data_IF_579583329414
#
_entry.id   IF_579583329414
#
_cell.length_a   1.000
_cell.length_b   1.000
_cell.length_c   1.000
_cell.angle_alpha   90.00
_cell.angle_beta   90.00
_cell.angle_gamma   90.00
#
_symmetry.space_group_name_H-M   'P 1'
#
loop_
_entity.id
_entity.type
_entity.pdbx_description
1 polymer ?
#
# COMPACT_ATOMS: atom_id res chain seq x y z
N UNK A 1 -47.25 32.52 -34.58
CA UNK A 1 -46.22 32.61 -33.18
C UNK A 1 -45.64 31.23 -33.41
N UNK A 2 -44.42 31.36 -33.69
CA UNK A 2 -43.13 30.05 -33.16
C UNK A 2 -43.48 29.20 -32.73
N UNK A 3 -43.50 27.70 -32.70
CA UNK A 3 -42.06 27.23 -32.53
C UNK A 3 -42.61 25.65 -33.61
N UNK A 4 -41.50 25.75 -34.77
CA UNK A 4 -41.58 24.30 -35.65
C UNK A 4 -41.39 23.45 -35.09
N UNK A 5 -41.53 22.13 -35.09
CA UNK A 5 -41.50 20.67 -35.28
C UNK A 5 -40.00 20.91 -35.82
N UNK A 6 -38.82 20.51 -34.89
CA UNK A 6 -37.47 20.17 -35.33
C UNK A 6 -37.42 18.88 -35.30
N UNK A 7 -38.30 17.43 -35.54
CA UNK A 7 -37.97 16.13 -35.89
C UNK A 7 -37.48 16.41 -37.65
N UNK A 8 -36.22 17.06 -37.13
CA UNK A 8 -35.01 16.18 -38.02
C UNK A 8 -34.32 15.41 -37.57
N UNK A 9 -34.77 14.23 -38.29
CA UNK A 9 -34.05 12.83 -37.94
C UNK A 9 -32.25 12.92 -38.57
N UNK A 10 -31.84 13.56 -37.51
CA UNK A 10 -30.49 13.79 -37.86
C UNK A 10 -29.38 12.79 -37.49
N UNK A 11 -29.70 11.68 -38.55
CA UNK A 11 -28.58 10.46 -38.68
C UNK A 11 -28.83 9.16 -37.65
N UNK A 12 -28.57 8.47 -38.15
CA UNK A 12 -28.18 7.14 -37.67
C UNK A 12 -26.53 6.91 -36.88
N UNK A 13 -26.52 8.04 -36.48
CA UNK A 13 -24.88 7.82 -35.93
C UNK A 13 -25.45 7.86 -34.45
N UNK A 14 -24.89 6.71 -33.51
CA UNK A 14 -24.58 6.48 -32.42
C UNK A 14 -24.03 7.56 -31.47
N UNK A 15 -24.33 8.21 -30.33
CA UNK A 15 -23.66 9.10 -29.84
C UNK A 15 -22.54 7.86 -29.13
N UNK A 16 -21.32 8.68 -28.81
CA UNK A 16 -20.13 8.19 -28.31
C UNK A 16 -20.06 7.32 -27.03
N UNK A 17 -20.65 7.64 -26.38
CA UNK A 17 -21.28 7.43 -25.03
C UNK A 17 -22.58 5.78 -25.44
N UNK A 18 -23.05 6.29 -26.00
CA UNK A 18 -24.37 4.82 -26.62
C UNK A 18 -23.00 3.79 -27.16
N UNK A 19 -22.47 4.32 -28.25
CA UNK A 19 -21.24 3.27 -29.36
C UNK A 19 -20.29 2.56 -27.61
N UNK A 20 -20.07 3.25 -27.21
CA UNK A 20 -18.92 3.01 -26.06
C UNK A 20 -19.61 1.93 -25.15
N UNK A 21 -20.78 2.01 -24.78
CA UNK A 21 -21.41 1.25 -23.83
C UNK A 21 -22.07 -0.07 -24.56
N UNK A 22 -22.21 -0.25 -25.71
CA UNK A 22 -23.05 -1.25 -26.74
C UNK A 22 -21.32 -1.94 -26.99
N UNK A 23 -20.70 -1.14 -26.91
CA UNK A 23 -18.85 -1.99 -27.15
C UNK A 23 -19.04 -2.88 -25.96
N UNK A 24 -18.56 -2.28 -24.80
CA UNK A 24 -18.69 -2.72 -23.39
C UNK A 24 -19.46 -4.10 -23.19
N UNK A 25 -21.05 -3.92 -23.14
CA UNK A 25 -21.72 -4.68 -22.86
C UNK A 25 -21.50 -6.03 -24.06
N UNK A 26 -20.93 -6.15 -24.81
CA UNK A 26 -20.75 -7.36 -25.85
C UNK A 26 -19.27 -7.71 -24.83
N UNK A 27 -18.42 -7.34 -24.19
CA UNK A 27 -17.02 -7.90 -23.93
C UNK A 27 -17.26 -9.16 -22.51
N UNK A 28 -17.43 -10.58 -23.03
CA UNK A 28 -16.66 -10.95 -21.94
C UNK A 28 -15.44 -10.74 -20.84
N UNK A 29 -16.08 -11.08 -19.62
CA UNK A 29 -14.50 -11.26 -18.90
C UNK A 29 -13.47 -12.06 -19.09
N UNK A 30 -12.25 -11.95 -18.78
CA UNK A 30 -11.23 -12.78 -19.65
C UNK A 30 -10.67 -13.75 -18.74
N UNK A 31 -10.34 -14.80 -18.98
CA UNK A 31 -9.63 -15.85 -18.15
C UNK A 31 -8.76 -15.43 -17.35
N UNK A 32 -8.57 -16.21 -16.12
CA UNK A 32 -7.80 -15.82 -14.75
C UNK A 32 -6.85 -16.41 -14.74
N UNK A 33 -5.48 -16.36 -14.28
CA UNK A 33 -4.46 -17.18 -14.23
C UNK A 33 -3.46 -17.22 -12.22
N UNK A 34 -2.97 -17.76 -11.87
CA UNK A 34 -2.11 -17.53 -10.83
C UNK A 34 -0.82 -17.29 -11.47
N UNK A 35 -0.41 -16.37 -10.88
CA UNK A 35 1.34 -15.53 -11.42
C UNK A 35 1.98 -15.43 -10.30
N UNK A 36 3.03 -15.68 -10.07
CA UNK A 36 3.79 -14.90 -9.19
C UNK A 36 3.89 -13.58 -9.42
N UNK A 37 3.55 -12.67 -7.84
CA UNK A 37 3.90 -11.22 -7.76
C UNK A 37 4.78 -10.30 -8.62
N UNK A 38 6.36 -11.24 -8.79
CA UNK A 38 6.88 -10.75 -9.27
C UNK A 38 6.84 -10.42 -11.20
N UNK A 39 6.05 -11.37 -11.18
CA UNK A 39 5.48 -11.28 -12.87
C UNK A 39 3.80 -10.95 -13.51
N UNK A 40 3.91 -10.21 -11.87
CA UNK A 40 2.29 -9.66 -12.31
C UNK A 40 2.49 -8.19 -12.42
N UNK A 41 3.19 -7.49 -13.02
CA UNK A 41 3.76 -6.27 -13.18
C UNK A 41 3.10 -5.75 -14.32
N UNK A 42 2.30 -4.43 -14.43
CA UNK A 42 1.33 -4.24 -15.57
C UNK A 42 0.42 -5.05 -15.75
N UNK A 43 -0.26 -5.53 -14.71
CA UNK A 43 -1.87 -6.78 -15.11
C UNK A 43 -2.39 -6.36 -14.13
N UNK A 44 -4.01 -6.76 -14.70
CA UNK A 44 -4.94 -6.49 -13.62
C UNK A 44 -5.14 -7.70 -12.63
N UNK A 45 -5.40 -7.15 -11.37
CA UNK A 45 -5.57 -8.50 -10.45
C UNK A 45 -7.51 -8.66 -10.38
N UNK A 46 -7.28 -9.75 -10.75
CA UNK A 46 -8.68 -10.75 -10.54
C UNK A 46 -9.73 -10.77 -9.31
N UNK A 47 -8.60 -10.81 -8.21
CA UNK A 47 -8.95 -11.19 -7.04
C UNK A 47 -8.61 -9.53 -6.14
N UNK A 48 -8.89 -9.60 -4.68
CA UNK A 48 -8.39 -8.39 -4.34
C UNK A 48 -7.42 -9.17 -2.66
N UNK A 49 -6.22 -8.24 -3.21
CA UNK A 49 -5.51 -9.19 -2.35
C UNK A 49 -5.10 -8.34 -0.81
N UNK A 50 -4.52 -9.20 0.26
CA UNK A 50 -5.19 -9.07 1.30
C UNK A 50 -3.72 -8.82 2.02
N UNK A 51 -3.79 -8.13 3.22
CA UNK A 51 -2.35 -8.37 4.04
C UNK A 51 -2.16 -9.34 5.19
N UNK A 52 -1.27 -10.09 4.55
CA UNK A 52 -0.71 -11.68 5.49
C UNK A 52 -0.02 -11.39 6.74
N UNK A 53 0.68 -10.18 6.89
CA UNK A 53 1.60 -9.68 7.92
C UNK A 53 0.82 -8.56 8.44
N UNK A 54 0.69 -8.01 9.89
CA UNK A 54 0.68 -7.16 10.55
C UNK A 54 1.93 -6.24 10.31
N UNK A 55 1.97 -4.44 10.39
CA UNK A 55 3.21 -3.95 10.56
C UNK A 55 2.92 -3.32 11.37
N UNK A 56 3.51 -3.25 12.20
CA UNK A 56 4.87 -3.59 12.96
C UNK A 56 4.22 -5.13 13.60
N UNK A 57 5.02 -5.99 13.73
CA UNK A 57 4.46 -7.22 13.87
C UNK A 57 4.50 -7.69 15.57
N UNK A 58 5.22 -6.55 16.39
CA UNK A 58 5.38 -5.99 17.69
C UNK A 58 4.95 -4.86 17.61
N UNK A 59 4.80 -4.41 19.22
CA UNK A 59 4.75 -2.74 19.67
C UNK A 59 6.53 -2.04 19.64
N UNK A 60 6.31 -1.37 18.85
CA UNK A 60 7.64 -0.91 18.88
C UNK A 60 7.07 0.97 18.89
N UNK A 61 8.45 1.41 19.25
CA UNK A 61 7.94 3.08 19.68
C UNK A 61 7.91 3.97 18.54
N UNK A 62 7.41 4.82 18.81
CA UNK A 62 6.96 5.91 17.77
C UNK A 62 8.23 6.94 17.68
N UNK A 63 8.39 6.98 19.11
CA UNK A 63 9.66 8.01 19.28
C UNK A 63 11.31 7.36 20.31
N UNK A 64 11.59 8.45 20.08
CA UNK A 64 12.91 8.52 21.29
C UNK A 64 12.70 8.97 22.60
N UNK A 65 12.71 7.93 23.79
CA UNK A 65 12.13 8.34 24.73
C UNK A 65 12.29 7.45 25.87
N UNK A 66 11.71 6.70 26.69
CA UNK A 66 11.54 6.21 27.99
C UNK A 66 10.25 4.69 28.35
N UNK A 67 10.58 4.12 28.00
CA UNK A 67 9.76 2.99 27.81
C UNK A 67 9.48 2.40 29.66
N UNK A 68 8.23 2.54 29.61
CA UNK A 68 7.84 2.70 31.41
C UNK A 68 6.05 2.18 31.76
N UNK A 69 5.69 2.13 32.84
CA UNK A 69 4.62 2.05 33.30
C UNK A 69 3.44 3.14 33.48
N UNK A 70 2.61 3.33 32.79
CA UNK A 70 1.78 4.40 33.20
C UNK A 70 1.64 4.37 34.22
N UNK A 71 1.42 3.55 35.47
CA UNK A 71 1.10 3.82 36.74
C UNK A 71 2.16 4.66 37.18
N UNK A 72 3.26 4.40 36.93
CA UNK A 72 4.78 5.00 37.64
C UNK A 72 4.43 6.47 37.07
N UNK A 73 3.80 6.75 36.54
CA UNK A 73 4.27 7.94 35.99
C UNK A 73 2.40 8.92 35.78
N UNK A 74 1.45 8.49 36.99
CA UNK A 74 0.54 8.96 37.16
C UNK A 74 1.14 10.33 37.62
N UNK A 75 2.08 10.46 38.78
CA UNK A 75 2.26 12.03 39.83
C UNK A 75 2.97 12.23 39.17
N UNK A 76 3.65 13.24 38.39
CA UNK A 76 4.55 14.10 38.23
C UNK A 76 5.26 15.09 39.31
N UNK A 77 6.19 15.49 39.51
CA UNK A 77 7.34 14.48 38.70
C UNK A 77 7.66 12.82 39.56
N UNK A 78 8.06 12.04 38.60
CA UNK A 78 8.23 11.06 39.28
C UNK A 78 9.84 10.28 38.91
N UNK A 79 10.71 10.13 39.87
CA UNK A 79 11.83 9.39 39.81
C UNK A 79 12.00 7.93 39.21
N UNK A 80 12.26 7.37 37.97
CA UNK A 80 12.61 5.73 37.86
C UNK A 80 13.83 5.51 37.85
N UNK A 81 14.04 4.60 37.77
CA UNK A 81 15.49 3.50 37.75
C UNK A 81 15.16 3.01 35.98
N UNK A 82 16.70 3.73 35.39
CA UNK A 82 17.07 3.45 33.72
C UNK A 82 17.62 1.90 34.64
N UNK A 83 17.47 0.83 33.77
CA UNK A 83 17.39 -0.63 33.97
C UNK A 83 17.74 -1.53 32.62
N UNK A 84 17.77 -0.77 31.10
CA UNK A 84 18.47 -0.97 30.01
C UNK A 84 17.84 -0.09 29.31
N UNK A 85 18.63 -0.70 27.92
CA UNK A 85 17.99 -0.29 26.45
C UNK A 85 17.84 -0.67 25.61
N UNK A 86 16.58 -0.17 24.70
CA UNK A 86 16.05 -1.50 23.31
C UNK A 86 16.19 -0.47 22.43
N UNK A 87 16.46 -0.58 20.86
CA UNK A 87 16.90 -0.23 19.86
C UNK A 87 16.40 -1.36 18.97
N UNK A 88 16.11 -0.59 17.31
CA UNK A 88 15.62 -1.43 16.57
C UNK A 88 16.92 -2.40 16.15
N UNK A 89 16.28 -3.72 16.35
CA UNK A 89 17.17 -4.79 15.76
C UNK A 89 17.38 -5.57 17.13
N UNK A 90 17.96 -4.60 18.32
CA UNK A 90 18.89 -5.25 19.49
C UNK A 90 17.29 -4.67 20.87
N UNK A 91 16.66 -5.41 20.38
CA UNK A 91 15.30 -5.48 21.83
C UNK A 91 16.01 -5.73 22.88
N UNK A 92 15.69 -5.00 24.43
CA UNK A 92 15.59 -5.49 25.53
C UNK A 92 15.13 -6.15 25.94
N UNK A 93 15.58 -7.71 26.64
CA UNK A 93 14.60 -8.56 26.59
C UNK A 93 14.32 -8.99 28.30
N UNK A 94 14.50 -8.24 29.07
CA UNK A 94 14.24 -8.10 30.51
C UNK A 94 12.46 -7.78 30.71
N UNK A 95 12.54 -7.79 31.76
CA UNK A 95 10.74 -6.70 32.63
C UNK A 95 11.09 -5.86 32.94
N UNK A 96 9.99 -4.71 32.60
CA UNK A 96 10.39 -3.10 33.22
C UNK A 96 9.39 -3.48 34.47
N UNK A 97 9.75 -3.63 35.79
CA UNK A 97 9.10 -3.74 36.99
C UNK A 97 8.72 -2.60 37.71
N UNK A 98 8.17 -2.07 38.76
CA UNK A 98 7.43 -0.60 38.96
C UNK A 98 8.69 -0.24 39.26
N UNK A 99 8.37 1.49 39.43
CA UNK A 99 9.73 2.31 39.59
C UNK A 99 10.91 2.14 38.48
N UNK A 100 10.68 1.21 37.20
CA UNK A 100 12.18 0.72 35.91
C UNK A 100 11.38 1.64 35.19
N UNK A 101 12.67 1.78 34.27
CA UNK A 101 12.19 2.48 33.11
C UNK A 101 13.21 2.04 31.63
N UNK A 102 13.39 1.90 30.85
CA UNK A 102 14.11 1.53 29.53
C UNK A 102 14.32 2.29 28.52
N UNK A 103 15.49 2.89 28.26
CA UNK A 103 15.90 3.94 27.41
C UNK A 103 15.21 3.06 25.77
N UNK A 104 14.43 3.76 25.34
CA UNK A 104 13.96 3.20 24.11
C UNK A 104 14.19 4.36 22.87
N UNK A 105 14.59 3.36 21.87
CA UNK A 105 14.82 4.23 20.56
C UNK A 105 13.75 4.19 19.35
N UNK A 106 13.45 4.94 18.42
CA UNK A 106 12.39 4.95 17.51
C UNK A 106 12.77 3.66 16.54
N UNK A 107 11.48 2.87 16.74
CA UNK A 107 11.35 1.48 15.92
C UNK A 107 11.96 0.00 16.90
N UNK A 108 12.75 0.74 18.36
CA UNK A 108 12.99 -0.47 19.42
C UNK A 108 11.33 -1.17 19.62
N UNK A 109 11.91 -2.14 20.06
CA UNK A 109 10.43 -3.05 20.78
C UNK A 109 10.45 -3.03 21.92
N UNK A 110 9.36 -2.95 22.06
CA UNK A 110 8.65 -2.07 23.72
C UNK A 110 8.46 -3.20 24.34
N UNK A 111 9.84 -3.25 25.56
CA UNK A 111 9.87 -4.19 26.59
C UNK A 111 8.62 -4.97 27.47
N UNK A 112 8.32 -5.95 28.02
CA UNK A 112 7.35 -6.69 28.64
C UNK A 112 7.39 -5.48 29.85
N UNK A 113 6.38 -5.85 29.96
CA UNK A 113 5.70 -5.11 31.41
C UNK A 113 6.00 -3.03 31.12
N UNK A 114 6.16 -2.83 30.15
CA UNK A 114 6.28 -1.18 29.90
C UNK A 114 4.79 -1.14 28.81
N UNK A 115 3.75 -0.23 29.42
CA UNK A 115 2.69 -0.07 28.32
C UNK A 115 2.77 1.61 27.69
N UNK A 116 3.70 2.59 28.17
CA UNK A 116 3.58 3.79 27.72
C UNK A 116 5.07 4.09 27.56
N UNK A 117 4.97 5.23 26.55
CA UNK A 117 6.76 5.49 26.09
C UNK A 117 6.45 7.02 26.90
N UNK A 118 7.75 7.35 27.54
CA UNK A 118 7.96 8.73 28.02
C UNK A 118 8.67 9.47 27.01
N UNK A 119 8.55 10.51 26.01
CA UNK A 119 9.90 11.25 25.06
C UNK A 119 10.75 11.94 25.99
N UNK A 120 11.91 11.68 25.60
CA UNK A 120 13.37 11.95 26.10
C UNK A 120 13.26 13.75 26.76
N UNK A 121 12.66 14.27 25.46
CA UNK A 121 12.37 16.05 26.07
C UNK A 121 11.67 16.27 27.45
N UNK A 122 10.67 15.15 27.92
CA UNK A 122 10.12 14.88 29.41
C UNK A 122 10.49 14.48 30.36
N UNK A 123 12.14 14.43 30.08
CA UNK A 123 12.91 13.44 31.37
C UNK A 123 14.18 14.43 31.13
N UNK A 124 14.52 14.43 32.56
CA UNK A 124 15.52 14.57 33.31
C UNK A 124 16.46 13.44 33.32
N UNK A 125 17.42 13.82 33.06
CA UNK A 125 18.86 12.37 33.44
C UNK A 125 20.06 13.36 34.52
N UNK A 126 19.60 12.46 35.66
CA UNK A 126 20.19 13.37 36.64
C UNK A 126 21.62 12.34 37.24
N UNK A 127 22.15 11.63 36.57
CA UNK A 127 23.23 10.88 36.46
C UNK A 127 23.95 9.75 35.17
N UNK A 128 24.91 10.18 34.31
CA UNK A 128 25.39 9.75 33.67
C UNK A 128 26.66 8.42 33.64
N UNK A 129 26.65 8.54 35.00
CA UNK A 129 27.40 7.51 35.12
C UNK A 129 26.91 5.70 35.77
N UNK A 130 26.20 4.58 35.03
CA UNK A 130 25.97 3.26 35.31
C UNK A 130 24.88 3.24 36.28
N UNK A 131 24.12 3.62 36.90
CA UNK A 131 22.28 3.78 37.05
C UNK A 131 21.93 5.06 37.20
N UNK A 132 21.30 5.06 36.25
CA UNK A 132 20.80 6.75 35.84
C UNK A 132 19.34 6.42 36.04
N UNK A 133 19.44 7.37 37.22
CA UNK A 133 18.02 7.57 37.82
C UNK A 133 17.35 8.90 37.10
N UNK A 134 15.99 8.82 36.68
CA UNK A 134 15.80 9.35 35.47
C UNK A 134 14.68 10.34 36.13
N UNK A 135 14.05 11.57 35.79
CA UNK A 135 12.97 12.74 36.37
C UNK A 135 12.46 12.70 35.27
N UNK A 136 10.82 12.05 35.12
CA UNK A 136 9.98 12.15 34.57
C UNK A 136 9.29 13.61 34.94
N UNK A 137 8.90 14.66 34.22
CA UNK A 137 8.43 15.95 34.29
C UNK A 137 7.01 15.77 34.35
N UNK A 138 6.82 15.39 32.65
CA UNK A 138 5.55 15.17 32.06
C UNK A 138 4.91 13.85 32.35
N UNK A 139 4.09 13.27 32.80
CA UNK A 139 3.50 11.56 32.33
C UNK A 139 2.85 11.56 31.23
N UNK A 140 2.17 10.39 30.60
CA UNK A 140 1.75 9.93 29.50
C UNK A 140 0.73 9.34 29.92
N UNK A 141 -0.25 8.90 29.19
CA UNK A 141 -1.50 8.30 29.22
C UNK A 141 -0.72 6.64 28.29
N UNK A 142 -1.75 5.62 29.48
CA UNK A 142 -1.48 4.50 28.76
C UNK A 142 -1.11 4.32 27.30
N UNK A 143 -0.66 3.57 26.28
CA UNK A 143 -0.50 3.44 25.06
C UNK A 143 0.04 4.42 24.74
N UNK A 144 0.26 5.56 24.78
CA UNK A 144 0.76 6.82 24.41
C UNK A 144 2.29 6.80 23.76
N UNK A 145 2.75 7.04 22.49
CA UNK A 145 3.83 6.75 21.44
C UNK A 145 4.31 5.50 21.41
N UNK A 146 3.64 4.48 21.46
CA UNK A 146 3.58 2.72 21.25
C UNK A 146 2.83 2.53 19.75
N UNK A 147 3.41 2.25 18.92
CA UNK A 147 3.05 2.10 17.36
C UNK A 147 3.08 0.36 17.09
N UNK A 148 2.19 -0.63 17.16
CA UNK A 148 1.66 -1.62 17.34
C UNK A 148 0.31 -2.17 17.40
N UNK A 149 -0.43 -1.73 18.57
CA UNK A 149 -1.43 -2.32 19.17
C UNK A 149 -2.40 -2.47 17.91
N UNK A 150 -2.75 -4.18 18.18
CA UNK A 150 -4.13 -4.27 17.17
C UNK A 150 -4.79 -4.58 18.04
N UNK A 151 -6.08 -3.31 18.42
CA UNK A 151 -6.96 -3.33 19.26
C UNK A 151 -7.36 -5.14 19.17
N UNK A 152 -7.70 -5.31 20.13
CA UNK A 152 -8.30 -6.93 20.33
C UNK A 152 -9.90 -7.22 19.93
N UNK A 153 -10.02 -6.81 18.34
CA UNK A 153 -11.11 -7.26 17.67
C UNK A 153 -10.96 -7.88 16.51
N UNK A 154 -9.81 -7.53 16.18
CA UNK A 154 -10.07 -7.61 14.30
C UNK A 154 -8.78 -8.32 13.69
N UNK A 155 -9.65 -9.61 13.37
CA UNK A 155 -8.33 -9.55 12.24
C UNK A 155 -8.86 -8.83 10.90
N UNK A 156 -8.15 -7.95 10.65
CA UNK A 156 -8.06 -6.51 9.71
C UNK A 156 -7.22 -7.34 9.10
N UNK A 157 -7.44 -7.86 8.08
CA UNK A 157 -7.27 -8.56 6.71
C UNK A 157 -7.48 -6.73 6.48
N UNK A 158 -6.58 -6.05 6.24
CA UNK A 158 -6.28 -4.65 5.62
C UNK A 158 -6.47 -4.94 4.27
N UNK A 159 -7.21 -5.00 3.23
CA UNK A 159 -6.91 -5.08 2.25
C UNK A 159 -6.27 -4.38 1.41
N UNK A 160 -5.15 -4.73 1.11
CA UNK A 160 -3.83 -3.51 0.16
C UNK A 160 -4.18 -3.36 -1.18
N UNK A 161 -4.72 -4.17 -2.02
CA UNK A 161 -5.18 -3.88 -3.44
C UNK A 161 -6.45 -4.51 -3.61
N UNK A 162 -7.41 -3.56 -3.97
CA UNK A 162 -8.70 -3.84 -5.01
C UNK A 162 -8.49 -4.60 -5.87
N UNK A 163 -9.44 -5.98 -5.87
CA UNK A 163 -9.34 -6.32 -7.53
C UNK A 163 -9.84 -4.82 -9.07
N UNK A 164 -9.42 -5.56 -9.57
CA UNK A 164 -9.73 -4.59 -10.73
C UNK A 164 -8.40 -3.45 -10.94
N UNK A 165 -7.74 -3.57 -9.60
CA UNK A 165 -6.41 -2.41 -9.65
C UNK A 165 -5.02 -3.21 -10.82
N UNK A 166 -4.66 -2.42 -11.61
CA UNK A 166 -3.29 -2.45 -12.32
C UNK A 166 -2.12 -2.33 -11.14
N UNK A 167 -1.16 -3.66 -11.11
CA UNK A 167 -0.11 -3.87 -10.02
C UNK A 167 0.74 -2.84 -10.86
N UNK A 168 1.05 -2.00 -10.39
CA UNK A 168 2.17 -0.92 -11.08
C UNK A 168 3.35 -0.63 -9.85
N UNK A 169 4.35 -0.66 -10.18
CA UNK A 169 5.49 -0.70 -9.88
C UNK A 169 5.75 -0.10 -8.30
N UNK A 170 5.24 0.56 -8.01
CA UNK A 170 4.84 1.23 -6.83
C UNK A 170 4.78 0.37 -5.83
N UNK A 171 3.65 -0.59 -6.52
CA UNK A 171 3.03 -1.51 -5.28
C UNK A 171 4.25 -2.90 -4.93
N UNK A 172 5.27 -2.97 -5.66
CA UNK A 172 6.65 -3.88 -5.63
C UNK A 172 7.43 -3.81 -3.84
N UNK A 173 7.20 -2.57 -3.65
CA UNK A 173 7.49 -2.49 -2.30
C UNK A 173 6.68 -2.74 -0.79
N UNK A 174 5.48 -3.15 -1.42
CA UNK A 174 4.71 -3.95 -0.78
C UNK A 174 4.33 -5.93 -0.87
N UNK A 175 5.65 -6.13 -1.87
CA UNK A 175 5.41 -7.33 -1.92
C UNK A 175 5.75 -8.29 -0.65
N UNK A 176 6.44 -7.42 0.37
CA UNK A 176 6.68 -8.15 1.25
C UNK A 176 5.99 -8.92 2.38
N UNK A 177 4.95 -7.82 2.09
CA UNK A 177 3.34 -8.15 3.22
C UNK A 177 2.45 -8.89 2.00
N UNK A 178 2.22 -8.88 1.22
CA UNK A 178 1.25 -9.63 -0.33
C UNK A 178 2.15 -11.41 0.03
N UNK A 179 0.87 -11.97 -0.08
CA UNK A 179 1.36 -13.08 -0.30
C UNK A 179 1.92 -13.64 -1.68
N UNK A 180 2.42 -14.68 -1.66
CA UNK A 180 3.28 -15.26 -2.37
C UNK A 180 2.86 -14.90 -3.96
N UNK A 181 1.69 -15.10 -4.21
CA UNK A 181 0.88 -14.98 -5.46
C UNK A 181 -0.50 -14.60 -5.73
N UNK A 182 -0.74 -13.85 -6.62
CA UNK A 182 -1.91 -13.59 -6.90
C UNK A 182 -2.47 -14.40 -8.03
N UNK A 183 -4.08 -14.00 -8.01
CA UNK A 183 -5.12 -13.95 -9.70
C UNK A 183 -4.77 -12.94 -10.10
N UNK A 184 -4.32 -13.05 -11.54
CA UNK A 184 -4.58 -11.64 -12.54
C UNK A 184 -5.80 -12.28 -13.32
N UNK A 185 -5.88 -11.22 -14.54
CA UNK A 185 -6.84 -11.33 -15.29
C UNK A 185 -5.80 -11.69 -16.51
N UNK A 186 -6.23 -12.42 -16.97
CA UNK A 186 -5.24 -12.69 -18.23
C UNK A 186 -5.19 -11.21 -19.17
N UNK A 187 -4.03 -10.86 -20.44
CA UNK A 187 -4.43 -10.06 -20.98
C UNK A 187 -5.20 -10.57 -22.37
N UNK A 188 -5.76 -9.59 -22.66
CA UNK A 188 -6.93 -10.19 -23.87
C UNK A 188 -5.76 -10.04 -25.17
N UNK A 189 -5.81 -10.96 -25.69
CA UNK A 189 -4.88 -10.90 -27.06
C UNK A 189 -6.14 -10.51 -27.80
N UNK A 190 -5.51 -9.21 -28.66
CA UNK A 190 -6.58 -8.73 -29.50
C UNK A 190 -5.58 -8.65 -30.88
N UNK A 191 -6.31 -9.54 -31.52
CA UNK A 191 -5.98 -9.99 -32.70
C UNK A 191 -6.34 -8.91 -33.71
N UNK A 192 -6.09 -8.19 -34.52
CA UNK A 192 -6.42 -7.00 -35.84
C UNK A 192 -6.31 -7.93 -36.91
N UNK A 193 -7.55 -8.16 -37.74
CA UNK A 193 -7.62 -8.64 -38.95
C UNK A 193 -8.16 -7.75 -39.73
N UNK A 194 -7.59 -7.59 -41.06
CA UNK A 194 -7.83 -6.55 -41.94
C UNK A 194 -8.52 -7.02 -43.17
N UNK A 195 -10.00 -6.84 -43.76
CA UNK A 195 -10.54 -7.23 -44.54
C UNK A 195 -9.61 -6.30 -45.73
N UNK A 196 -9.07 -6.45 -46.71
CA UNK A 196 -8.32 -5.77 -48.10
C UNK A 196 -9.20 -5.60 -49.10
N UNK A 197 -9.69 -4.63 -49.34
CA UNK A 197 -10.79 -3.87 -50.04
C UNK A 197 -9.89 -3.94 -51.33
N UNK A 198 -9.44 -4.36 -52.37
CA UNK A 198 -8.51 -4.27 -53.63
C UNK A 198 -7.72 -3.27 -53.58
N UNK A 199 -6.87 -2.10 -53.08
CA UNK A 199 -6.25 -1.48 -53.10
C UNK A 199 -5.15 -1.19 -52.14
N UNK A 200 -4.92 -1.70 -51.36
CA UNK A 200 -3.82 -1.44 -50.17
C UNK A 200 -2.38 -2.67 -50.40
N UNK A 201 -1.46 -2.20 -50.35
CA UNK A 201 -0.16 -2.82 -50.24
C UNK A 201 0.63 -2.74 -49.42
N UNK A 202 1.04 -4.19 -48.56
CA UNK A 202 1.70 -4.13 -47.11
C UNK A 202 2.95 -3.15 -47.53
N UNK A 203 4.02 -3.18 -46.30
CA UNK A 203 4.81 -1.62 -46.51
C UNK A 203 5.92 -2.96 -46.69
N UNK A 204 5.94 -3.51 -47.84
CA UNK A 204 7.73 -4.00 -47.84
C UNK A 204 7.84 -3.96 -49.22
N UNK A 205 6.89 -3.24 -50.01
CA UNK A 205 7.38 -2.97 -52.01
C UNK A 205 7.17 -1.44 -52.37
N UNK A 206 8.51 -1.12 -52.56
CA UNK A 206 8.55 0.42 -53.14
C UNK A 206 7.00 0.31 -54.15
N UNK A 207 6.50 1.68 -53.95
CA UNK A 207 5.21 2.02 -54.31
C UNK A 207 5.31 2.49 -55.75
N UNK A 208 5.24 1.85 -56.80
CA UNK A 208 5.36 2.56 -58.22
C UNK A 208 4.12 4.12 -58.20
N UNK A 209 4.28 4.94 -58.91
CA UNK A 209 3.95 6.47 -59.05
C UNK A 209 2.56 6.71 -59.39
N UNK A 210 1.58 5.97 -58.10
CA UNK A 210 0.11 6.68 -58.51
C UNK A 210 -0.25 6.27 -56.81
N UNK A 211 0.36 5.38 -56.05
CA UNK A 211 -0.57 4.68 -54.64
C UNK A 211 -0.47 5.69 -53.53
N UNK A 212 -1.43 6.39 -52.51
CA UNK A 212 -0.94 6.54 -51.44
C UNK A 212 -0.67 5.82 -50.50
N UNK A 213 0.91 6.23 -50.02
CA UNK A 213 1.25 4.84 -48.75
C UNK A 213 0.58 5.28 -47.29
N UNK A 214 -0.62 4.63 -46.84
CA UNK A 214 -1.17 4.40 -45.63
C UNK A 214 -0.44 4.33 -44.73
N UNK A 215 0.63 5.38 -43.87
CA UNK A 215 1.78 4.95 -42.95
C UNK A 215 0.89 5.00 -41.08
N UNK A 216 -0.11 3.73 -41.22
CA UNK A 216 -0.09 3.96 -39.48
C UNK A 216 0.90 3.29 -38.72
N UNK A 217 1.28 4.24 -37.70
CA UNK A 217 2.56 3.74 -36.84
C UNK A 217 1.62 2.00 -36.10
N UNK A 218 2.91 1.47 -36.06
CA UNK A 218 2.01 -0.12 -35.37
C UNK A 218 2.40 0.09 -33.87
N UNK A 219 1.31 1.27 -32.94
CA UNK A 219 1.21 1.23 -31.88
C UNK A 219 0.77 -0.01 -30.60
N UNK A 220 0.68 -1.10 -31.28
CA UNK A 220 0.47 -2.65 -30.62
C UNK A 220 1.35 -3.46 -30.77
N UNK A 221 2.80 -3.35 -30.19
CA UNK A 221 3.20 -5.10 -29.83
C UNK A 221 2.75 -5.39 -28.64
N UNK A 222 2.49 -6.43 -28.31
CA UNK A 222 2.39 -7.00 -26.81
C UNK A 222 3.53 -7.29 -26.35
N UNK A 223 4.33 -6.52 -25.49
CA UNK A 223 5.44 -6.76 -24.36
C UNK A 223 4.37 -8.05 -23.62
#
# INVERSE_FOLDING_TARGET
>A
MYSMANNREASGLLSVDAALDRILASLSRTKTTRVRLTDALGQTLAEDIKATLTLPPHDVSAMDGYAVRADDVVHCPANLIRVGESAAGHPWTGHVECGQAVRIFTGGFVPDGADTIIIQENVDTLSETNHSVITVREGAVKGRFISGQPDSTSQLVRLLLPKATCYLPALLVWRSLLGRQARLYLKSLVSVFYRLVMNLCPPARVPAPARSSVRMRHFYQPL
#
